data_IF_016233554773
#
_entry.id   IF_016233554773
#
_cell.length_a   1.000
_cell.length_b   1.000
_cell.length_c   1.000
_cell.angle_alpha   90.00
_cell.angle_beta   90.00
_cell.angle_gamma   90.00
#
_symmetry.space_group_name_H-M   'P 1'
#
loop_
_entity.id
_entity.type
_entity.pdbx_description
1 polymer ?
#
# COMPACT_ATOMS: atom_id res chain seq x y z
N UNK A 1 -17.18 -30.55 4.89
CA UNK A 1 -17.14 -29.08 4.03
C UNK A 1 -15.70 -28.36 3.85
N UNK A 2 -15.27 -28.31 4.82
CA UNK A 2 -14.04 -27.81 5.51
C UNK A 2 -12.95 -27.28 3.88
N UNK A 3 -12.71 -28.78 3.37
CA UNK A 3 -11.69 -28.83 2.75
C UNK A 3 -11.98 -28.48 0.92
N UNK A 4 -13.20 -28.09 0.65
CA UNK A 4 -13.75 -27.33 -0.35
C UNK A 4 -13.41 -26.05 -0.35
N UNK A 5 -13.61 -25.57 1.08
CA UNK A 5 -13.23 -23.87 1.40
C UNK A 5 -11.47 -23.45 1.31
N UNK A 6 -11.03 -24.38 1.89
CA UNK A 6 -9.57 -23.98 1.70
C UNK A 6 -9.08 -24.10 0.31
N UNK A 7 -9.76 -25.06 -0.76
CA UNK A 7 -9.13 -24.96 -2.22
C UNK A 7 -9.49 -24.24 -3.09
N UNK A 8 -10.55 -23.24 -2.51
CA UNK A 8 -11.16 -22.05 -3.22
C UNK A 8 -10.28 -21.16 -2.87
N UNK A 9 -9.77 -20.42 -1.51
CA UNK A 9 -9.06 -20.06 -0.91
C UNK A 9 -7.78 -19.93 -1.68
N UNK A 10 -7.19 -21.08 -1.97
CA UNK A 10 -5.99 -21.48 -2.24
C UNK A 10 -6.00 -20.70 -3.90
N UNK A 11 -7.10 -21.29 -4.66
CA UNK A 11 -7.01 -21.06 -5.78
C UNK A 11 -7.05 -19.26 -6.40
N UNK A 12 -8.16 -19.13 -5.31
CA UNK A 12 -8.07 -17.39 -5.55
C UNK A 12 -6.79 -16.61 -5.05
N UNK A 13 -6.11 -17.46 -4.18
CA UNK A 13 -4.46 -16.40 -3.99
C UNK A 13 -4.03 -16.77 -5.37
N UNK A 14 -4.15 -18.08 -5.55
CA UNK A 14 -2.94 -17.90 -6.81
C UNK A 14 -3.66 -17.22 -8.31
N UNK A 15 -5.00 -16.83 -7.99
CA UNK A 15 -5.38 -16.34 -9.12
C UNK A 15 -5.19 -14.83 -9.10
N UNK A 16 -5.09 -14.45 -7.83
CA UNK A 16 -4.67 -13.31 -7.67
C UNK A 16 -3.00 -13.07 -7.62
N UNK A 17 -2.51 -13.79 -7.56
CA UNK A 17 -0.75 -13.43 -7.92
C UNK A 17 -0.62 -13.44 -9.37
N UNK A 18 -1.30 -14.77 -10.35
CA UNK A 18 -1.26 -14.45 -11.58
C UNK A 18 -1.47 -13.04 -12.59
N UNK A 19 -3.13 -12.68 -11.58
CA UNK A 19 -3.24 -11.74 -12.04
C UNK A 19 -2.54 -10.05 -11.87
N UNK A 20 -1.84 -10.44 -11.00
CA UNK A 20 -0.90 -9.31 -10.45
C UNK A 20 0.35 -9.30 -11.13
N UNK A 21 0.87 -10.42 -11.40
CA UNK A 21 2.34 -10.71 -11.97
C UNK A 21 1.91 -10.56 -13.68
N UNK A 22 0.20 -10.91 -14.21
CA UNK A 22 0.30 -9.99 -15.86
C UNK A 22 0.04 -8.83 -15.76
N UNK A 23 -1.03 -8.16 -14.35
CA UNK A 23 -1.22 -7.01 -14.56
C UNK A 23 0.23 -5.94 -14.88
N UNK A 24 1.21 -6.39 -14.02
CA UNK A 24 2.81 -6.07 -13.86
C UNK A 24 3.13 -6.24 -14.91
N UNK A 25 3.18 -7.64 -15.81
CA UNK A 25 3.98 -7.71 -17.29
C UNK A 25 3.68 -6.62 -18.21
N UNK A 26 1.73 -6.85 -18.38
CA UNK A 26 1.28 -5.67 -18.83
C UNK A 26 1.66 -4.22 -18.86
N UNK A 27 1.58 -3.53 -17.31
CA UNK A 27 2.11 -2.21 -17.11
C UNK A 27 3.47 -2.04 -17.44
N UNK A 28 4.51 -2.80 -17.21
CA UNK A 28 5.89 -2.97 -17.94
C UNK A 28 6.04 -2.62 -19.73
N UNK A 29 5.30 -3.68 -19.90
CA UNK A 29 5.19 -3.38 -21.25
C UNK A 29 4.65 -2.44 -22.06
N UNK A 30 3.54 -2.22 -21.56
CA UNK A 30 2.93 -0.33 -22.15
C UNK A 30 3.87 0.43 -21.62
N UNK A 31 4.15 0.65 -20.57
CA UNK A 31 5.31 1.55 -20.20
C UNK A 31 6.77 1.52 -20.64
N UNK A 32 7.30 0.68 -20.88
CA UNK A 32 8.95 0.51 -22.05
C UNK A 32 8.36 0.47 -23.91
N UNK A 33 6.98 -0.09 -23.73
CA UNK A 33 6.88 -0.21 -25.36
C UNK A 33 6.08 1.05 -25.55
N UNK A 34 5.57 1.96 -25.48
CA UNK A 34 5.37 2.89 -25.54
C UNK A 34 6.47 3.99 -26.11
N UNK A 35 7.56 3.60 -25.39
CA UNK A 35 8.89 3.96 -25.45
C UNK A 35 9.88 3.41 -26.75
N UNK A 36 9.81 2.25 -27.01
CA UNK A 36 10.61 1.34 -27.94
C UNK A 36 9.83 1.36 -28.80
N UNK A 37 8.52 1.10 -28.86
CA UNK A 37 8.12 0.87 -30.31
C UNK A 37 7.33 1.49 -30.92
N UNK A 38 7.37 2.09 -32.18
CA UNK A 38 7.26 3.01 -33.19
C UNK A 38 5.75 2.86 -33.22
N UNK A 39 4.90 3.68 -33.27
CA UNK A 39 3.65 3.27 -33.25
C UNK A 39 2.47 2.65 -31.83
N UNK A 40 3.26 2.28 -31.48
CA UNK A 40 2.57 2.18 -30.05
C UNK A 40 1.89 3.12 -29.57
N UNK A 41 2.59 4.31 -29.25
CA UNK A 41 2.17 5.64 -28.94
C UNK A 41 1.05 5.85 -29.76
N UNK A 42 0.36 6.30 -31.11
CA UNK A 42 0.04 6.39 -31.64
C UNK A 42 -1.11 5.61 -31.30
N UNK A 43 -0.99 4.59 -32.03
CA UNK A 43 -2.39 3.66 -31.59
C UNK A 43 -2.98 3.74 -30.17
N UNK A 44 -2.27 3.92 -29.19
CA UNK A 44 -2.54 4.57 -27.83
C UNK A 44 -3.49 5.87 -27.57
N UNK A 45 -2.45 6.83 -28.54
CA UNK A 45 -3.45 8.01 -28.24
C UNK A 45 -4.96 7.82 -29.38
N UNK A 46 -5.05 7.01 -29.86
CA UNK A 46 -6.45 6.66 -30.69
C UNK A 46 -6.75 5.98 -29.92
N UNK A 47 -7.06 5.12 -29.36
CA UNK A 47 -7.74 4.39 -28.00
C UNK A 47 -8.19 5.10 -27.09
N UNK A 48 -7.48 6.23 -26.48
CA UNK A 48 -7.43 7.37 -25.62
C UNK A 48 -8.45 7.86 -25.92
N UNK A 49 -8.30 8.70 -27.31
CA UNK A 49 -9.14 9.21 -27.76
C UNK A 49 -10.97 9.00 -28.15
N UNK A 50 -10.65 7.87 -28.37
CA UNK A 50 -12.39 7.70 -28.24
C UNK A 50 -12.88 7.64 -27.03
N UNK A 51 -12.17 7.50 -25.50
CA UNK A 51 -12.79 7.23 -24.36
C UNK A 51 -12.94 8.47 -23.77
N UNK A 52 -12.00 9.89 -24.17
CA UNK A 52 -11.32 11.27 -23.84
C UNK A 52 -12.31 11.87 -24.40
N UNK A 53 -12.33 12.09 -25.91
CA UNK A 53 -12.97 12.54 -26.73
C UNK A 53 -14.38 13.23 -27.04
N UNK A 54 -14.99 12.34 -26.58
CA UNK A 54 -16.84 12.54 -26.05
C UNK A 54 -16.80 13.09 -25.02
N UNK A 55 -16.04 13.03 -23.74
CA UNK A 55 -16.02 14.24 -22.80
C UNK A 55 -15.31 15.82 -22.71
N UNK A 56 -14.16 15.37 -24.08
CA UNK A 56 -13.64 16.71 -24.04
C UNK A 56 -14.39 17.90 -24.82
N UNK A 57 -14.94 16.74 -25.81
CA UNK A 57 -16.13 17.78 -26.43
C UNK A 57 -17.24 18.48 -25.94
N UNK A 58 -17.82 17.63 -24.89
CA UNK A 58 -19.09 18.56 -24.09
C UNK A 58 -19.13 19.30 -23.00
N UNK A 59 -17.84 19.24 -22.60
CA UNK A 59 -17.28 19.66 -21.44
C UNK A 59 -16.53 20.98 -21.47
N UNK A 60 -15.44 21.15 -22.71
CA UNK A 60 -14.84 22.00 -23.02
C UNK A 60 -14.52 22.70 -22.39
N UNK A 61 -13.68 21.72 -21.13
CA UNK A 61 -12.29 22.69 -20.15
C UNK A 61 -11.83 21.26 -19.58
N UNK A 62 -10.93 21.28 -20.21
CA UNK A 62 -10.03 20.75 -19.16
C UNK A 62 -9.35 20.28 -17.84
N UNK A 63 -9.38 21.60 -16.88
CA UNK A 63 -9.40 20.85 -15.92
C UNK A 63 -10.36 20.77 -15.51
N UNK A 64 -11.79 20.47 -15.49
CA UNK A 64 -12.86 19.38 -14.81
C UNK A 64 -12.78 18.47 -15.12
N UNK A 65 -12.54 18.17 -16.98
CA UNK A 65 -11.58 16.29 -17.09
C UNK A 65 -10.92 16.02 -16.17
N UNK A 66 -9.51 16.70 -15.93
CA UNK A 66 -8.91 16.35 -15.31
C UNK A 66 -9.33 16.03 -13.42
N UNK A 67 -10.39 16.75 -12.89
CA UNK A 67 -10.92 16.97 -11.69
C UNK A 67 -11.59 15.17 -11.50
N UNK A 68 -12.21 14.88 -13.15
CA UNK A 68 -13.78 13.58 -12.72
C UNK A 68 -12.42 12.41 -12.95
N UNK A 69 -11.02 12.44 -13.50
CA UNK A 69 -10.36 11.48 -14.09
C UNK A 69 -9.53 11.00 -12.35
N UNK A 70 -9.24 12.25 -11.95
CA UNK A 70 -8.33 12.45 -10.79
C UNK A 70 -9.06 11.64 -9.42
N UNK A 71 -10.50 11.59 -9.44
CA UNK A 71 -11.46 11.09 -8.36
C UNK A 71 -12.26 9.88 -8.87
N UNK A 72 -11.88 9.75 -10.12
CA UNK A 72 -12.09 8.50 -10.41
C UNK A 72 -10.77 7.23 -9.87
N UNK A 73 -9.49 7.95 -10.40
CA UNK A 73 -8.27 7.15 -9.85
C UNK A 73 -8.41 7.29 -8.51
N UNK A 74 -8.24 8.36 -7.77
CA UNK A 74 -8.44 8.56 -6.15
C UNK A 74 -9.47 7.25 -5.94
N UNK A 75 -10.31 6.49 -6.36
CA UNK A 75 -11.29 6.10 -6.05
C UNK A 75 -11.05 4.49 -5.98
N UNK A 76 -10.67 4.84 -7.15
CA UNK A 76 -9.98 2.71 -7.44
C UNK A 76 -8.79 2.73 -6.51
N UNK A 77 -8.06 3.43 -6.61
CA UNK A 77 -7.01 3.29 -5.66
C UNK A 77 -7.45 3.01 -4.05
N UNK A 78 -8.18 3.98 -3.78
CA UNK A 78 -8.68 3.52 -2.67
C UNK A 78 -9.69 2.28 -2.02
N UNK A 79 -10.20 1.71 -2.84
CA UNK A 79 -10.64 0.23 -3.26
C UNK A 79 -8.96 -0.75 -3.03
N UNK A 80 -7.99 -0.34 -3.58
CA UNK A 80 -6.96 -1.53 -4.22
C UNK A 80 -5.96 -1.28 -3.03
N UNK A 81 -6.13 -0.27 -2.04
CA UNK A 81 -5.26 -0.30 -0.82
C UNK A 81 -5.99 -0.51 0.05
N UNK A 82 -7.35 -0.43 0.09
CA UNK A 82 -8.46 -1.26 1.13
C UNK A 82 -8.55 -2.97 1.09
N UNK A 83 -8.17 -3.37 -0.33
CA UNK A 83 -7.64 -4.64 -0.41
C UNK A 83 -6.90 -5.17 -0.04
N UNK A 84 -5.82 -3.89 -0.05
CA UNK A 84 -4.17 -5.18 0.36
C UNK A 84 -3.47 -4.45 1.77
N UNK A 85 -3.97 -4.06 2.11
CA UNK A 85 -4.22 -3.61 3.46
C UNK A 85 -4.02 -4.42 4.44
N UNK A 86 -3.39 -4.89 5.33
CA UNK A 86 -3.19 -6.08 6.44
C UNK A 86 -3.59 -4.71 7.50
N UNK A 87 -5.26 -5.33 7.63
CA UNK A 87 -5.29 -5.06 9.59
C UNK A 87 -5.10 -5.40 10.85
N UNK A 88 -4.09 -6.55 10.46
CA UNK A 88 -3.40 -7.15 11.63
C UNK A 88 -2.36 -6.64 11.91
N UNK A 89 -1.65 -6.33 11.54
CA UNK A 89 -0.02 -5.31 11.24
C UNK A 89 -0.32 -3.96 11.82
N UNK A 90 -1.67 -3.22 11.61
CA UNK A 90 -2.14 -1.84 11.90
C UNK A 90 -2.38 -2.03 12.98
N UNK A 91 -3.14 -3.24 13.69
CA UNK A 91 -3.53 -3.43 15.02
C UNK A 91 -2.72 -3.96 15.94
N UNK A 92 -1.10 -4.32 15.29
CA UNK A 92 0.27 -4.99 16.29
C UNK A 92 0.27 -3.58 16.61
N UNK A 93 0.88 -2.30 15.21
CA UNK A 93 1.63 -1.13 14.86
C UNK A 93 0.59 -0.44 16.46
N UNK A 94 -0.61 -0.27 17.10
CA UNK A 94 -1.65 0.52 17.57
C UNK A 94 -0.95 0.38 19.43
N UNK A 95 -1.15 -1.80 19.09
CA UNK A 95 -0.27 -1.69 20.70
C UNK A 95 1.18 -1.44 21.04
N UNK A 96 1.76 -1.65 20.27
CA UNK A 96 3.44 -1.61 20.42
C UNK A 96 3.34 0.40 20.62
N UNK A 97 2.21 1.01 19.58
CA UNK A 97 2.89 2.26 20.21
C UNK A 97 2.13 2.91 21.88
N UNK A 98 1.40 1.94 22.40
CA UNK A 98 0.70 2.02 23.35
C UNK A 98 1.71 1.74 24.33
N UNK A 99 2.25 -0.03 24.55
CA UNK A 99 3.40 -0.63 25.09
C UNK A 99 4.51 1.17 25.26
N UNK A 100 4.54 1.40 24.38
CA UNK A 100 5.71 2.47 24.36
C UNK A 100 5.54 3.55 25.04
N UNK A 101 4.63 4.06 25.22
CA UNK A 101 3.64 5.25 25.53
C UNK A 101 3.95 5.43 27.53
N UNK A 102 3.71 3.95 27.90
CA UNK A 102 3.68 3.32 28.93
C UNK A 102 4.37 3.12 29.76
N UNK A 103 5.91 2.93 28.67
CA UNK A 103 6.80 2.61 29.24
C UNK A 103 7.65 3.91 29.49
N UNK A 104 7.28 4.83 28.64
CA UNK A 104 7.66 6.45 29.05
C UNK A 104 7.59 6.89 30.11
N UNK A 105 6.52 6.85 30.19
CA UNK A 105 5.71 7.13 31.85
C UNK A 105 6.21 6.70 33.20
N UNK A 106 6.28 5.14 32.92
CA UNK A 106 7.32 4.50 33.65
C UNK A 106 8.66 5.27 33.98
N UNK A 107 8.76 5.03 32.73
CA UNK A 107 10.48 5.85 33.12
C UNK A 107 10.80 7.35 33.70
N UNK A 108 9.58 8.40 33.51
CA UNK A 108 9.32 9.42 33.97
C UNK A 108 9.19 9.32 35.63
N UNK A 109 8.25 8.42 35.57
CA UNK A 109 8.15 8.59 37.25
C UNK A 109 9.16 7.74 38.23
N UNK A 110 9.74 6.19 37.24
CA UNK A 110 11.28 6.38 37.85
C UNK A 110 12.25 6.79 38.37
N UNK A 111 12.66 7.80 37.21
CA UNK A 111 13.57 9.10 36.98
C UNK A 111 13.12 9.96 38.08
N UNK A 112 11.37 10.63 38.71
CA UNK A 112 11.07 11.24 39.70
C UNK A 112 11.50 10.35 41.09
N UNK A 113 12.06 9.43 41.16
CA UNK A 113 12.13 8.55 42.39
C UNK A 113 13.82 8.64 42.39
N UNK A 114 14.32 8.80 41.93
CA UNK A 114 15.78 8.53 41.83
C UNK A 114 16.40 6.83 41.78
N UNK A 115 15.02 6.07 41.43
CA UNK A 115 15.31 4.56 41.72
C UNK A 115 16.36 3.90 40.62
N UNK A 116 17.31 3.88 40.98
CA UNK A 116 19.00 3.79 39.62
C UNK A 116 18.58 1.67 39.16
N UNK A 117 18.39 1.38 40.50
CA UNK A 117 17.89 -0.38 40.20
C UNK A 117 16.23 -0.03 38.60
N UNK A 118 15.38 0.66 39.11
CA UNK A 118 14.11 0.83 38.23
C UNK A 118 14.12 1.34 36.88
N UNK A 119 15.07 2.47 37.19
CA UNK A 119 15.60 3.21 35.63
C UNK A 119 16.35 2.22 34.67
N UNK A 120 16.95 1.05 35.22
CA UNK A 120 18.38 -0.04 34.49
C UNK A 120 17.22 -0.92 33.64
N UNK A 121 16.03 -1.36 34.79
CA UNK A 121 15.14 -2.68 34.42
C UNK A 121 14.26 -1.67 33.00
N UNK A 122 13.69 -0.80 33.44
CA UNK A 122 12.59 -0.09 32.21
C UNK A 122 13.94 0.44 31.11
N UNK A 123 14.72 0.59 31.10
CA UNK A 123 15.94 0.54 29.74
C UNK A 123 15.95 -0.39 28.81
N UNK A 124 16.00 -1.90 29.66
CA UNK A 124 15.79 -3.24 29.39
C UNK A 124 14.70 -3.40 28.11
N UNK A 125 13.54 -3.28 29.27
CA UNK A 125 11.95 -3.10 28.48
C UNK A 125 12.18 -2.39 27.45
N UNK A 126 12.31 -0.80 27.25
CA UNK A 126 12.63 -0.22 26.07
C UNK A 126 13.04 -1.12 25.10
N UNK A 127 14.56 -0.95 25.49
CA UNK A 127 15.34 -1.93 24.47
C UNK A 127 14.93 -3.12 23.54
N UNK A 128 13.94 -4.01 24.53
CA UNK A 128 13.59 -5.46 23.52
C UNK A 128 12.31 -4.87 22.94
N UNK A 129 10.85 -3.91 23.60
CA UNK A 129 10.21 -3.34 22.79
C UNK A 129 10.68 -2.91 21.63
N UNK A 130 11.95 -1.89 21.61
CA UNK A 130 12.57 -0.96 20.27
C UNK A 130 12.83 -2.23 19.25
N UNK A 131 13.66 -3.42 19.90
CA UNK A 131 13.88 -4.22 19.07
C UNK A 131 12.31 -5.04 18.11
N UNK A 132 11.27 -5.53 18.90
CA UNK A 132 10.50 -5.73 18.39
C UNK A 132 9.53 -5.05 17.58
N UNK A 133 9.53 -3.44 17.38
CA UNK A 133 9.34 -2.26 16.70
C UNK A 133 10.14 -2.62 15.48
N UNK A 134 11.55 -2.79 15.12
CA UNK A 134 12.08 -2.59 14.28
C UNK A 134 11.67 -4.34 13.64
N UNK A 135 11.44 -4.89 13.79
CA UNK A 135 11.26 -6.17 13.32
C UNK A 135 9.54 -6.12 12.72
N UNK A 136 8.55 -5.25 13.40
CA UNK A 136 7.13 -5.27 12.98
C UNK A 136 7.45 -4.07 11.53
N UNK A 137 8.20 -2.79 11.88
CA UNK A 137 8.76 -1.86 10.92
C UNK A 137 9.36 -2.59 9.50
N UNK A 138 9.67 -3.58 9.48
CA UNK A 138 10.26 -4.53 8.51
C UNK A 138 8.85 -5.12 7.90
N UNK A 139 8.14 -5.63 8.26
CA UNK A 139 6.70 -6.04 7.73
C UNK A 139 6.19 -5.00 7.48
N UNK A 140 5.50 -4.06 8.54
CA UNK A 140 4.71 -2.77 7.73
C UNK A 140 5.73 -2.14 6.06
N UNK A 141 6.97 -1.98 6.28
CA UNK A 141 7.38 -1.88 4.82
C UNK A 141 7.07 -2.57 3.58
N UNK A 142 7.18 -4.26 3.95
CA UNK A 142 6.82 -4.67 2.69
C UNK A 142 4.88 -4.72 2.95
N UNK A 143 4.50 -4.17 3.58
CA UNK A 143 3.30 -4.21 3.53
C UNK A 143 2.77 -2.88 2.76
N UNK A 144 3.29 -1.81 2.69
CA UNK A 144 3.29 -0.65 2.15
C UNK A 144 3.89 -0.87 0.97
N UNK A 145 5.10 -1.74 0.72
CA UNK A 145 5.88 -1.32 -0.87
C UNK A 145 4.73 -2.70 -1.83
N UNK A 146 4.00 -3.06 -1.45
CA UNK A 146 2.97 -3.83 -2.04
C UNK A 146 2.02 -3.00 -2.96
N UNK A 147 1.53 -2.40 -1.97
CA UNK A 147 0.20 -1.22 -2.54
C UNK A 147 1.31 -0.19 -3.48
N UNK A 148 2.55 0.54 -2.89
CA UNK A 148 3.45 1.29 -4.25
C UNK A 148 3.58 0.64 -5.90
N UNK A 149 4.09 -0.59 -5.16
CA UNK A 149 4.16 -1.59 -6.71
C UNK A 149 3.34 -1.62 -7.37
N UNK A 150 1.96 -2.23 -7.05
CA UNK A 150 0.82 -1.93 -7.65
C UNK A 150 0.19 -0.51 -8.58
N UNK A 151 0.39 0.39 -7.87
CA UNK A 151 0.57 1.45 -7.75
C UNK A 151 0.96 2.39 -8.92
N UNK A 152 2.29 2.45 -8.66
CA UNK A 152 3.18 2.98 -9.82
C UNK A 152 2.89 2.24 -11.42
N UNK A 153 2.75 0.62 -11.54
CA UNK A 153 2.79 0.02 -12.69
C UNK A 153 0.95 0.45 -13.27
N UNK A 154 0.13 0.57 -12.43
CA UNK A 154 -0.92 1.05 -13.09
C UNK A 154 -1.69 2.23 -13.37
N UNK A 155 -0.67 2.84 -12.74
CA UNK A 155 -1.10 4.53 -12.74
C UNK A 155 0.21 5.22 -13.55
N UNK A 156 1.11 4.60 -13.79
CA UNK A 156 1.96 5.30 -14.46
C UNK A 156 1.60 5.04 -16.05
N UNK A 157 1.44 3.41 -16.64
CA UNK A 157 1.36 3.31 -18.17
C UNK A 157 0.17 4.24 -19.04
#
# INVERSE_FOLDING_TARGET
MVKKEKITQQKKAHMKKLIEGAAMGLGFFVMFGIIIIPGLRDDMATYLHVVLGPPSDVIDNFLIIILILAIITGFYTSIVQKYTMNWEVMAKSKEMQKQMRDIQKEFIEAKKEDNKHKIKKIEAKRAEVMKKQTELSGEMFRQQMKPMSFIVILTIP
#
